data_IF_658352011786
#
_entry.id   IF_658352011786
#
_cell.length_a   1.000
_cell.length_b   1.000
_cell.length_c   1.000
_cell.angle_alpha   90.00
_cell.angle_beta   90.00
_cell.angle_gamma   90.00
#
_symmetry.space_group_name_H-M   'P 1'
#
loop_
_entity.id
_entity.type
_entity.pdbx_description
1 polymer ?
#
# COMPACT_ATOMS: atom_id res chain seq x y z
N UNK A 1 39.51 35.78 -13.92
CA UNK A 1 39.01 34.59 -14.23
C UNK A 1 37.73 33.92 -12.97
N UNK A 2 36.70 33.74 -13.86
CA UNK A 2 35.52 32.85 -12.90
C UNK A 2 35.20 33.20 -11.89
N UNK A 3 33.98 34.13 -11.62
CA UNK A 3 33.16 33.78 -10.20
C UNK A 3 32.29 32.41 -10.47
N UNK A 4 33.11 31.77 -9.37
CA UNK A 4 32.42 30.05 -9.27
C UNK A 4 31.43 30.00 -8.61
N UNK A 5 31.37 31.41 -7.51
CA UNK A 5 29.93 31.40 -6.52
C UNK A 5 28.71 30.95 -7.30
N UNK A 6 27.97 32.09 -7.99
CA UNK A 6 26.76 31.20 -9.03
C UNK A 6 26.79 29.61 -8.96
N UNK A 7 27.93 29.35 -9.60
CA UNK A 7 28.51 27.96 -10.44
C UNK A 7 27.65 27.09 -9.27
N UNK A 8 28.36 27.31 -8.21
CA UNK A 8 27.86 26.33 -6.49
C UNK A 8 26.47 26.42 -6.03
N UNK A 9 26.40 27.72 -6.17
CA UNK A 9 24.72 27.38 -5.77
C UNK A 9 23.83 27.19 -6.84
N UNK A 10 24.35 26.97 -7.99
CA UNK A 10 23.39 26.54 -9.10
C UNK A 10 23.21 24.80 -9.07
N UNK A 11 24.63 24.15 -8.32
CA UNK A 11 24.91 22.94 -8.44
C UNK A 11 24.01 22.51 -7.29
N UNK A 12 24.09 23.85 -6.02
CA UNK A 12 23.24 22.92 -4.67
C UNK A 12 21.49 22.96 -4.94
N UNK A 13 21.20 24.14 -5.55
CA UNK A 13 19.98 23.93 -6.21
C UNK A 13 19.23 22.70 -7.28
N UNK A 14 20.16 22.00 -8.07
CA UNK A 14 19.87 21.47 -8.54
C UNK A 14 20.07 19.84 -8.09
N UNK A 15 20.60 19.75 -6.84
CA UNK A 15 21.55 18.71 -5.88
C UNK A 15 19.73 18.29 -4.97
N UNK A 16 19.69 19.83 -4.49
CA UNK A 16 18.38 19.94 -3.39
C UNK A 16 17.14 19.53 -4.55
N UNK A 17 16.88 19.95 -5.78
CA UNK A 17 15.27 19.52 -7.01
C UNK A 17 15.84 17.58 -6.86
N UNK A 18 16.45 17.46 -7.40
CA UNK A 18 17.07 15.74 -6.99
C UNK A 18 16.44 15.01 -5.75
N UNK A 19 16.97 15.67 -4.80
CA UNK A 19 16.59 15.01 -3.52
C UNK A 19 14.88 14.54 -3.79
N UNK A 20 14.20 15.35 -3.60
CA UNK A 20 12.95 15.91 -3.83
C UNK A 20 12.14 14.97 -4.96
N UNK A 21 12.60 14.61 -6.02
CA UNK A 21 11.77 14.22 -7.04
C UNK A 21 11.69 12.54 -7.01
N UNK A 22 13.16 11.83 -5.77
CA UNK A 22 12.82 10.68 -5.66
C UNK A 22 12.06 10.15 -4.15
N UNK A 23 11.52 11.53 -3.82
CA UNK A 23 10.14 10.69 -2.65
C UNK A 23 9.15 10.73 -3.18
N UNK A 24 8.97 10.40 -4.12
CA UNK A 24 7.61 9.51 -4.92
C UNK A 24 7.77 8.16 -4.16
N UNK A 25 7.10 8.49 -2.72
CA UNK A 25 6.73 7.15 -2.23
C UNK A 25 5.86 5.90 -3.03
N UNK A 26 6.10 4.90 -3.14
CA UNK A 26 5.89 4.18 -3.84
C UNK A 26 4.08 3.66 -2.77
N UNK A 27 2.97 4.28 -3.66
CA UNK A 27 1.56 4.13 -2.61
C UNK A 27 1.73 2.78 -2.95
N UNK A 28 1.65 2.14 -2.53
CA UNK A 28 1.47 0.37 -2.87
C UNK A 28 0.32 -0.24 -2.73
N UNK A 29 0.01 -0.02 -3.37
CA UNK A 29 -2.09 -1.12 -3.51
C UNK A 29 -2.23 -1.70 -2.64
N UNK A 30 -2.94 -1.14 -1.36
CA UNK A 30 -3.50 -2.38 -0.01
C UNK A 30 -3.94 -3.60 -0.91
N UNK A 31 -4.09 -4.71 -1.20
CA UNK A 31 -4.59 -5.91 -1.07
C UNK A 31 -5.80 -6.07 -0.70
N UNK A 32 -7.13 -5.74 -0.44
CA UNK A 32 -8.14 -5.68 0.58
C UNK A 32 -8.83 -7.58 -0.72
N UNK A 33 -9.18 -8.30 0.89
CA UNK A 33 -10.00 -9.47 0.99
C UNK A 33 -10.79 -9.80 1.50
N UNK A 34 -11.95 -10.28 0.91
CA UNK A 34 -12.97 -10.91 1.66
C UNK A 34 -13.28 -12.19 1.49
N UNK A 35 -14.07 -12.78 2.72
CA UNK A 35 -14.45 -13.68 3.19
C UNK A 35 -15.98 -14.09 2.96
N UNK A 36 -16.64 -14.99 3.00
CA UNK A 36 -17.93 -15.97 2.58
C UNK A 36 -18.46 -15.69 4.19
N UNK A 37 -19.70 -14.96 4.51
CA UNK A 37 -20.36 -15.03 5.87
C UNK A 37 -20.75 -16.48 5.85
N UNK A 38 -20.35 -17.43 5.71
CA UNK A 38 -20.82 -18.69 6.16
C UNK A 38 -20.45 -19.78 7.76
N UNK A 39 -19.46 -18.68 8.69
CA UNK A 39 -19.10 -19.14 9.71
C UNK A 39 -19.40 -17.81 10.88
N UNK A 40 -19.61 -18.40 12.40
CA UNK A 40 -18.91 -17.83 13.30
C UNK A 40 -18.34 -16.40 12.78
N UNK A 41 -18.57 -15.00 12.82
CA UNK A 41 -17.39 -13.87 12.30
C UNK A 41 -16.18 -13.90 13.34
N UNK A 42 -16.41 -14.55 14.52
CA UNK A 42 -14.99 -14.75 15.52
C UNK A 42 -13.79 -15.31 15.23
N UNK A 43 -14.53 -16.69 14.20
CA UNK A 43 -13.52 -17.75 13.96
C UNK A 43 -13.13 -17.17 12.26
N UNK A 44 -14.15 -16.40 12.12
CA UNK A 44 -13.34 -16.15 10.35
C UNK A 44 -12.38 -15.10 10.54
N UNK A 45 -12.64 -14.13 11.28
CA UNK A 45 -12.20 -12.60 11.24
C UNK A 45 -10.44 -13.31 12.16
N UNK A 46 -10.02 -14.63 12.64
CA UNK A 46 -8.73 -15.07 13.31
C UNK A 46 -8.41 -15.54 12.30
N UNK A 47 -8.87 -16.16 11.49
CA UNK A 47 -8.30 -17.26 10.00
C UNK A 47 -7.65 -16.43 9.12
N UNK A 48 -8.44 -15.42 9.07
CA UNK A 48 -8.45 -13.99 7.72
C UNK A 48 -6.74 -13.00 8.27
N UNK A 49 -7.03 -13.41 10.04
CA UNK A 49 -5.63 -12.91 10.31
C UNK A 49 -4.31 -13.22 10.18
N UNK A 50 -4.22 -14.47 9.70
CA UNK A 50 -3.61 -15.60 10.01
C UNK A 50 -3.12 -15.21 8.57
N UNK A 51 -3.69 -15.24 7.49
CA UNK A 51 -4.11 -15.47 6.11
C UNK A 51 -3.42 -13.95 5.31
N UNK A 52 -4.20 -12.99 6.19
CA UNK A 52 -3.71 -11.61 5.83
C UNK A 52 -2.09 -11.95 6.24
N UNK A 53 -1.41 -12.11 7.26
CA UNK A 53 -0.36 -11.79 7.94
C UNK A 53 0.68 -12.59 6.73
N UNK A 54 0.40 -14.22 6.81
CA UNK A 54 1.02 -14.48 5.80
C UNK A 54 1.46 -13.85 4.06
N UNK A 55 0.04 -13.77 3.40
CA UNK A 55 0.18 -13.22 1.90
C UNK A 55 0.90 -11.78 2.03
N UNK A 56 0.60 -11.02 3.12
CA UNK A 56 1.82 -9.69 3.16
C UNK A 56 3.12 -9.91 2.88
N UNK A 57 3.52 -10.86 3.84
CA UNK A 57 5.06 -11.78 3.69
C UNK A 57 5.22 -11.99 2.59
N UNK A 58 4.63 -12.77 1.93
CA UNK A 58 4.88 -13.19 0.69
C UNK A 58 4.88 -12.22 -0.35
N UNK A 59 3.68 -11.31 -0.40
CA UNK A 59 3.78 -10.84 -1.61
C UNK A 59 4.38 -9.14 -1.40
N UNK A 60 4.91 -9.30 -0.22
CA UNK A 60 5.45 -7.37 -0.06
C UNK A 60 4.84 -6.57 -0.15
N UNK A 61 3.37 -6.75 -0.11
CA UNK A 61 2.17 -5.43 -0.18
C UNK A 61 1.62 -6.08 1.15
N UNK A 62 1.34 -4.62 1.67
CA UNK A 62 -0.25 -4.72 2.51
C UNK A 62 -1.22 -5.51 2.11
N UNK A 63 -1.86 -6.46 3.25
CA UNK A 63 -2.97 -7.24 2.80
C UNK A 63 -4.15 -7.17 3.64
N UNK A 64 -5.43 -6.47 4.24
CA UNK A 64 -6.19 -5.98 4.82
C UNK A 64 -7.55 -7.21 4.22
N UNK A 65 -7.95 -7.36 5.31
CA UNK A 65 -9.40 -8.04 5.57
C UNK A 65 -10.21 -7.32 5.87
N UNK A 66 -11.65 -6.92 4.94
CA UNK A 66 -12.33 -6.94 5.02
C UNK A 66 -14.18 -7.42 5.33
N UNK A 67 -14.44 -7.74 6.26
CA UNK A 67 -15.45 -8.37 6.94
C UNK A 67 -16.61 -8.04 5.95
N UNK A 68 -17.71 -9.26 5.21
CA UNK A 68 -18.64 -8.45 4.48
C UNK A 68 -20.22 -9.90 5.23
N UNK A 69 -20.95 -8.40 5.34
CA UNK A 69 -22.09 -8.79 5.88
C UNK A 69 -23.21 -10.06 5.62
N UNK A 70 -22.95 -9.85 4.04
CA UNK A 70 -24.02 -10.95 3.00
C UNK A 70 -23.33 -10.96 1.87
N UNK A 71 -23.24 -12.47 1.57
CA UNK A 71 -22.75 -12.62 -0.22
C UNK A 71 -22.69 -11.86 -1.17
N UNK A 72 -24.25 -11.38 -1.00
CA UNK A 72 -24.59 -10.42 -1.97
C UNK A 72 -23.56 -9.04 -2.32
N UNK A 73 -23.28 -8.48 -1.25
CA UNK A 73 -21.88 -7.42 -0.82
C UNK A 73 -20.69 -8.19 -1.77
N UNK A 74 -20.19 -9.03 -1.18
CA UNK A 74 -19.31 -9.54 -1.78
C UNK A 74 -19.12 -9.50 -3.16
N UNK A 75 -20.15 -9.93 -3.82
CA UNK A 75 -19.99 -10.39 -5.23
C UNK A 75 -19.93 -8.51 -5.88
N UNK A 76 -20.96 -7.56 -5.23
CA UNK A 76 -21.12 -6.52 -5.14
C UNK A 76 -19.19 -5.43 -5.33
N UNK A 77 -18.66 -6.11 -4.29
CA UNK A 77 -17.50 -5.51 -3.83
C UNK A 77 -16.26 -5.95 -4.77
N UNK A 78 -16.24 -7.43 -5.38
CA UNK A 78 -15.25 -7.31 -6.65
C UNK A 78 -15.41 -7.15 -8.11
N UNK A 79 -16.65 -6.29 -8.44
CA UNK A 79 -17.12 -6.04 -9.60
C UNK A 79 -16.65 -4.73 -9.76
N UNK A 80 -16.05 -3.98 -8.80
CA UNK A 80 -15.31 -1.93 -9.20
C UNK A 80 -13.96 -2.65 -9.65
#
# INVERSE_FOLDING_TARGET
>A
MKNSKPLLLAVGILLCLAAVACSAGADAPTLKIAGIPDQNSSEIARRYEVLTTYLSSELGVEVEFVPTVNYAATVIGFKQ
#
